data_IF_350745097205
#
_entry.id   IF_350745097205
#
_cell.length_a   1.000
_cell.length_b   1.000
_cell.length_c   1.000
_cell.angle_alpha   90.00
_cell.angle_beta   90.00
_cell.angle_gamma   90.00
#
_symmetry.space_group_name_H-M   'P 1'
#
loop_
_entity.id
_entity.type
_entity.pdbx_description
1 polymer ?
#
# COMPACT_ATOMS: atom_id res chain seq x y z
N UNK A 1 22.21 -16.07 -2.22
CA UNK A 1 21.65 -14.91 -2.40
C UNK A 1 22.20 -13.67 -1.87
N UNK A 2 22.60 -13.21 -2.21
CA UNK A 2 22.24 -11.46 -1.47
C UNK A 2 21.68 -10.37 -1.29
N UNK A 3 21.32 -9.70 -0.56
CA UNK A 3 20.32 -8.73 -0.68
C UNK A 3 19.94 -8.19 -1.50
N UNK A 4 21.00 -7.58 -2.28
CA UNK A 4 21.21 -6.37 -3.98
C UNK A 4 20.47 -7.75 -4.45
N UNK A 5 20.45 -8.79 -4.77
CA UNK A 5 20.19 -9.87 -5.73
C UNK A 5 18.05 -9.35 -5.99
N UNK A 6 17.51 -8.65 -4.78
CA UNK A 6 16.17 -8.42 -4.47
C UNK A 6 16.19 -7.04 -5.19
N UNK A 7 17.06 -5.76 -5.21
CA UNK A 7 16.68 -4.71 -5.90
C UNK A 7 16.59 -4.54 -7.54
N UNK A 8 15.57 -4.96 -7.62
CA UNK A 8 14.78 -5.16 -9.34
C UNK A 8 13.07 -4.91 -9.53
N UNK A 9 12.74 -4.79 -10.52
CA UNK A 9 11.72 -4.56 -11.03
C UNK A 9 10.93 -5.78 -10.42
N UNK A 10 11.78 -6.89 -10.33
CA UNK A 10 10.96 -8.53 -10.61
C UNK A 10 10.23 -8.61 -9.05
N UNK A 11 10.96 -7.95 -8.41
CA UNK A 11 10.38 -8.09 -6.77
C UNK A 11 10.00 -7.09 -6.55
N UNK A 12 8.92 -7.10 -5.45
CA UNK A 12 7.76 -5.95 -4.67
C UNK A 12 7.78 -6.67 -2.73
N UNK A 13 8.14 -5.58 -2.39
CA UNK A 13 7.95 -5.85 -0.54
C UNK A 13 7.37 -5.66 0.34
N UNK A 14 6.42 -6.20 0.80
CA UNK A 14 5.52 -6.31 2.18
C UNK A 14 5.78 -6.19 3.32
N UNK A 15 5.86 -4.42 3.89
CA UNK A 15 5.86 -4.51 5.41
C UNK A 15 4.99 -4.55 6.27
N UNK A 16 4.71 -5.45 7.03
CA UNK A 16 3.97 -5.55 8.34
C UNK A 16 4.91 -6.24 9.54
N UNK A 17 4.00 -6.68 10.77
CA UNK A 17 4.46 -6.54 12.29
C UNK A 17 4.79 -8.06 12.31
N UNK A 18 6.04 -8.54 13.18
CA UNK A 18 6.35 -9.93 13.06
C UNK A 18 5.34 -10.52 13.49
N UNK A 19 4.44 -9.90 14.64
CA UNK A 19 3.09 -11.05 15.30
C UNK A 19 2.30 -11.91 13.79
N UNK A 20 2.30 -10.69 12.96
CA UNK A 20 1.27 -11.06 12.01
C UNK A 20 1.84 -11.96 11.02
N UNK A 21 3.32 -12.37 11.01
CA UNK A 21 3.50 -12.98 9.84
C UNK A 21 3.97 -14.42 10.71
N UNK A 22 3.79 -14.57 12.18
CA UNK A 22 3.99 -15.52 12.90
C UNK A 22 2.56 -16.46 13.15
N UNK A 23 1.44 -15.41 13.36
CA UNK A 23 -0.10 -15.83 13.31
C UNK A 23 -0.63 -16.28 12.53
N UNK A 24 -0.42 -15.33 11.49
CA UNK A 24 -1.48 -15.57 9.96
C UNK A 24 -0.60 -15.35 8.81
N UNK A 25 0.19 -15.58 8.46
CA UNK A 25 1.19 -15.22 7.57
C UNK A 25 1.51 -16.83 7.12
N UNK A 26 3.07 -17.07 8.17
CA UNK A 26 3.19 -18.39 7.61
C UNK A 26 2.44 -19.47 8.16
N UNK A 27 1.30 -19.40 8.87
CA UNK A 27 1.03 -20.57 9.57
C UNK A 27 0.18 -21.50 8.08
N UNK A 28 -0.71 -20.14 7.42
CA UNK A 28 -2.16 -20.43 6.96
C UNK A 28 -0.81 -20.36 5.38
N UNK A 29 0.14 -19.79 4.95
CA UNK A 29 0.81 -19.28 4.03
C UNK A 29 -0.14 -18.16 2.97
N UNK A 30 -0.77 -17.33 3.74
CA UNK A 30 -2.14 -16.70 2.91
C UNK A 30 -1.65 -15.24 3.49
N UNK A 31 -2.08 -13.91 2.51
CA UNK A 31 -1.43 -12.86 2.75
C UNK A 31 -2.60 -12.32 2.83
N UNK A 32 -3.29 -11.77 3.73
CA UNK A 32 -4.52 -10.48 3.96
C UNK A 32 -4.44 -9.36 2.80
N UNK A 33 -5.79 -9.00 1.80
CA UNK A 33 -5.82 -7.80 1.68
C UNK A 33 -6.23 -6.94 2.80
N UNK A 34 -6.02 -5.34 3.49
CA UNK A 34 -6.76 -4.69 4.10
C UNK A 34 -7.99 -3.98 3.48
N UNK A 35 -8.73 -3.93 4.25
CA UNK A 35 -9.83 -2.71 3.83
C UNK A 35 -9.23 -1.28 3.75
N UNK A 36 -9.66 -0.19 3.00
CA UNK A 36 -8.79 1.15 2.89
C UNK A 36 -9.66 1.65 3.63
N UNK A 37 -10.25 1.39 4.68
CA UNK A 37 -11.20 2.62 5.94
C UNK A 37 -9.82 1.82 7.14
N UNK A 38 -8.99 1.10 7.10
CA UNK A 38 -8.01 0.87 8.07
C UNK A 38 -6.58 1.08 7.55
N UNK A 39 -6.44 1.14 6.63
CA UNK A 39 -4.82 1.35 6.15
C UNK A 39 -4.04 2.62 6.70
N UNK A 40 -2.68 2.87 7.65
CA UNK A 40 -2.12 3.66 7.97
C UNK A 40 -1.35 4.81 7.55
N UNK A 41 -1.63 4.84 5.76
CA UNK A 41 -1.04 5.82 4.95
C UNK A 41 -2.16 6.96 4.68
N UNK A 42 -1.91 8.04 5.15
CA UNK A 42 -3.15 9.27 5.18
C UNK A 42 -3.59 9.19 3.75
N UNK A 43 -2.89 9.43 2.60
CA UNK A 43 -3.69 9.44 1.69
C UNK A 43 -4.26 8.28 1.23
N UNK A 44 -4.67 6.93 1.42
CA UNK A 44 -5.04 5.84 1.49
C UNK A 44 -6.12 5.97 2.09
N UNK A 45 -5.95 6.30 3.25
CA UNK A 45 -6.90 6.59 3.96
C UNK A 45 -7.93 7.66 4.28
N UNK A 46 -7.57 8.86 3.45
CA UNK A 46 -8.41 9.99 3.98
C UNK A 46 -9.43 10.17 2.97
N UNK A 47 -8.83 9.14 1.82
CA UNK A 47 -10.36 9.61 0.32
C UNK A 47 -10.16 11.32 0.02
N UNK A 48 -9.28 11.53 0.37
CA UNK A 48 -9.71 13.31 -0.64
C UNK A 48 -9.15 12.94 -2.20
N UNK A 49 -9.20 11.82 -2.32
CA UNK A 49 -8.69 11.29 -3.76
C UNK A 49 -10.21 11.31 -4.27
N UNK A 50 -11.37 11.27 -3.67
CA UNK A 50 -12.69 11.25 -4.09
C UNK A 50 -13.50 13.15 -4.00
N UNK A 51 -12.10 13.79 -4.36
CA UNK A 51 -12.25 15.38 -4.14
C UNK A 51 -13.04 15.65 -5.20
N UNK A 52 -14.70 16.29 -5.11
CA UNK A 52 -15.54 16.86 -5.78
C UNK A 52 -15.05 18.17 -6.29
N UNK A 53 -14.67 18.16 -8.15
CA UNK A 53 -14.63 19.52 -8.65
C UNK A 53 -15.54 20.32 -8.61
N UNK A 54 -15.00 21.28 -7.47
CA UNK A 54 -15.68 23.03 -7.38
C UNK A 54 -15.44 23.96 -6.45
N UNK A 55 -16.04 24.96 -6.66
CA UNK A 55 -16.35 25.92 -5.53
C UNK A 55 -17.67 25.65 -4.99
N UNK A 56 -17.99 25.56 -3.37
CA UNK A 56 -19.19 24.85 -3.58
C UNK A 56 -19.54 26.24 -2.26
N UNK A 57 -21.25 26.27 -2.14
CA UNK A 57 -21.94 27.03 -0.86
C UNK A 57 -21.64 26.07 0.41
N UNK A 58 -21.99 26.95 1.24
CA UNK A 58 -21.95 26.02 2.41
C UNK A 58 -22.30 25.15 2.86
N UNK A 59 -23.57 24.98 2.27
CA UNK A 59 -24.74 24.00 2.32
C UNK A 59 -24.38 22.83 1.47
N UNK A 60 -24.10 22.93 -0.10
CA UNK A 60 -23.16 22.31 -0.40
C UNK A 60 -22.08 21.20 0.54
N UNK A 61 -20.75 21.93 0.89
CA UNK A 61 -19.81 21.03 1.58
C UNK A 61 -20.44 20.45 2.50
N UNK A 62 -21.81 20.70 3.38
CA UNK A 62 -22.25 19.84 4.34
C UNK A 62 -22.90 18.31 3.61
N UNK A 63 -23.50 18.69 2.58
CA UNK A 63 -24.38 17.36 1.94
C UNK A 63 -22.67 16.74 1.39
N UNK A 64 -22.21 17.34 0.44
CA UNK A 64 -20.77 16.73 0.30
C UNK A 64 -20.24 15.95 0.98
N UNK A 65 -20.46 16.46 2.51
CA UNK A 65 -19.77 15.70 3.78
C UNK A 65 -20.54 14.43 4.23
N UNK A 66 -21.45 14.60 3.89
CA UNK A 66 -22.72 13.16 4.14
C UNK A 66 -22.75 12.33 3.30
N UNK A 67 -22.60 12.39 2.16
CA UNK A 67 -22.85 11.63 1.21
C UNK A 67 -21.50 10.71 1.07
N UNK A 68 -20.43 12.00 1.23
CA UNK A 68 -19.21 11.12 1.42
C UNK A 68 -18.53 10.17 2.43
N UNK A 69 -19.37 10.57 3.70
CA UNK A 69 -19.89 9.33 5.01
C UNK A 69 -20.33 8.79 4.56
N UNK A 70 -21.16 8.40 4.06
CA UNK A 70 -22.49 7.08 3.54
C UNK A 70 -21.41 6.88 2.75
N UNK A 71 -20.89 6.87 1.57
CA UNK A 71 -19.54 6.45 0.80
C UNK A 71 -18.79 5.26 1.56
N UNK A 72 -18.27 5.97 2.96
CA UNK A 72 -17.32 5.91 3.21
C UNK A 72 -18.09 4.27 4.50
N UNK A 73 -18.98 4.74 5.00
CA UNK A 73 -19.26 3.19 5.73
C UNK A 73 -19.94 2.60 5.05
N UNK A 74 -20.35 2.53 3.82
CA UNK A 74 -21.23 1.71 2.74
C UNK A 74 -20.56 1.08 1.55
N UNK A 75 -19.51 1.77 1.33
CA UNK A 75 -18.55 1.40 0.28
C UNK A 75 -17.29 1.19 0.65
N UNK A 76 -16.62 1.74 1.21
CA UNK A 76 -15.16 1.36 1.49
C UNK A 76 -14.84 0.55 2.33
N UNK A 77 -15.54 0.02 3.03
CA UNK A 77 -15.34 -1.65 3.71
C UNK A 77 -15.31 -2.91 2.37
N UNK A 78 -15.76 -2.35 1.27
CA UNK A 78 -15.92 -3.31 0.21
C UNK A 78 -14.28 -3.59 -0.50
N UNK A 79 -13.81 -2.10 -0.15
CA UNK A 79 -12.63 -2.04 -1.12
C UNK A 79 -11.65 -2.67 -0.05
N UNK A 80 -10.41 -3.70 -0.83
CA UNK A 80 -9.94 -4.25 -0.43
C UNK A 80 -8.80 -3.51 -0.75
N UNK A 81 -7.13 -3.42 -0.42
CA UNK A 81 -6.31 -3.37 -0.69
C UNK A 81 -4.77 -3.73 -0.30
N UNK A 82 -3.83 -4.21 -0.89
CA UNK A 82 -2.80 -4.66 -0.39
C UNK A 82 -1.69 -3.99 -0.90
N UNK A 83 -0.84 -2.98 -0.29
CA UNK A 83 0.32 -2.45 -0.98
C UNK A 83 1.19 -2.84 -0.69
N UNK A 84 2.03 -2.46 -1.45
CA UNK A 84 3.58 -3.19 -2.31
C UNK A 84 4.40 -2.27 -2.38
N UNK A 85 5.77 -1.96 -1.36
CA UNK A 85 7.01 -0.93 -2.36
C UNK A 85 7.77 -2.10 -3.55
N UNK A 86 8.12 -1.17 -4.22
CA UNK A 86 8.90 -1.52 -5.22
C UNK A 86 10.07 -0.96 -5.50
N UNK A 87 11.14 -1.34 -5.94
CA UNK A 87 11.93 -0.86 -6.46
C UNK A 87 12.10 0.53 -7.06
N UNK A 88 12.85 1.41 -6.90
CA UNK A 88 12.67 2.62 -7.56
C UNK A 88 14.76 3.07 -7.91
N UNK A 89 14.63 3.08 -9.13
CA UNK A 89 16.08 3.07 -9.76
C UNK A 89 16.11 4.77 -9.83
N UNK A 90 15.45 4.81 -10.17
CA UNK A 90 15.55 6.74 -10.39
C UNK A 90 15.93 7.28 -8.13
N UNK A 91 15.28 6.77 -7.73
CA UNK A 91 15.83 7.60 -5.94
C UNK A 91 16.96 7.07 -5.63
N UNK A 92 18.61 6.50 -6.91
CA UNK A 92 19.30 5.64 -6.48
C UNK A 92 20.38 7.26 -6.16
N UNK A 93 20.17 8.10 -7.36
CA UNK A 93 20.90 9.59 -7.02
C UNK A 93 20.50 10.00 -5.53
N UNK A 94 19.94 9.79 -4.74
CA UNK A 94 20.05 10.04 -3.51
C UNK A 94 20.57 8.84 -2.71
N UNK A 95 22.04 9.04 -1.95
CA UNK A 95 22.76 8.11 -1.62
C UNK A 95 22.64 6.93 -0.56
N UNK A 96 21.23 6.71 -0.77
CA UNK A 96 20.73 5.97 0.72
C UNK A 96 19.90 4.42 0.50
N UNK A 97 20.17 4.28 1.62
CA UNK A 97 19.26 2.41 1.72
C UNK A 97 17.74 2.93 1.67
N UNK A 98 17.24 4.30 1.75
CA UNK A 98 15.85 4.22 0.58
C UNK A 98 15.74 3.87 -0.79
N UNK A 99 16.72 3.85 -1.39
CA UNK A 99 16.24 3.09 -3.11
C UNK A 99 15.89 1.73 -2.97
N UNK A 100 16.85 0.65 -1.93
CA UNK A 100 16.50 -0.66 -1.81
C UNK A 100 15.11 -0.99 -1.52
N UNK A 101 14.45 -2.43 -1.74
CA UNK A 101 13.19 -2.31 -1.97
C UNK A 101 12.62 -2.28 -0.56
N UNK A 102 13.83 -2.41 0.32
CA UNK A 102 13.62 -3.08 2.20
C UNK A 102 14.09 -2.00 2.82
N UNK A 103 14.59 -1.08 2.21
CA UNK A 103 15.15 0.44 2.93
C UNK A 103 14.56 1.22 3.08
N UNK A 104 13.21 1.07 2.99
CA UNK A 104 12.13 2.32 3.20
C UNK A 104 12.07 2.66 4.04
N UNK A 105 11.92 4.16 5.00
CA UNK A 105 12.06 4.38 5.98
C UNK A 105 10.56 4.18 6.44
N UNK A 106 10.04 5.39 5.50
CA UNK A 106 8.44 5.51 6.00
C UNK A 106 7.68 4.29 5.75
N UNK A 107 8.31 3.05 5.22
CA UNK A 107 7.50 1.84 5.42
C UNK A 107 7.74 0.86 7.03
N UNK A 108 8.97 1.51 7.15
CA UNK A 108 9.22 0.61 8.61
C UNK A 108 8.61 1.30 9.51
N UNK A 109 8.33 2.43 9.52
CA UNK A 109 7.33 3.80 10.55
C UNK A 109 6.15 2.81 10.73
N UNK A 110 5.55 2.88 9.62
CA UNK A 110 3.62 3.31 9.36
C UNK A 110 3.49 1.53 8.98
N UNK A 111 3.93 0.89 8.65
CA UNK A 111 3.21 -1.05 8.56
C UNK A 111 4.30 -1.81 8.59
N UNK A 112 6.13 -1.22 9.14
CA UNK A 112 7.15 -2.16 9.66
C UNK A 112 6.81 -2.18 11.53
N UNK A 113 5.82 -2.21 12.13
CA UNK A 113 5.75 -2.02 13.46
C UNK A 113 7.02 -1.12 14.06
N UNK A 114 6.91 0.05 13.53
CA UNK A 114 8.20 1.12 13.70
C UNK A 114 9.22 0.61 13.94
N UNK A 115 10.09 -0.11 12.88
CA UNK A 115 11.55 -0.56 12.41
C UNK A 115 11.52 -1.72 13.61
N UNK A 116 10.66 -2.48 13.80
CA UNK A 116 10.39 -3.90 14.68
C UNK A 116 9.73 -5.34 14.27
N UNK A 117 9.16 -4.64 12.46
CA UNK A 117 8.20 -5.71 12.14
C UNK A 117 9.43 -6.63 11.37
N UNK A 118 8.84 -7.20 9.50
CA UNK A 118 9.58 -7.66 8.65
C UNK A 118 8.93 -7.36 7.48
N UNK A 119 10.02 -7.48 6.71
CA UNK A 119 9.72 -7.23 5.22
C UNK A 119 10.15 -8.07 4.49
N UNK A 120 8.57 -8.26 4.18
CA UNK A 120 8.36 -10.22 3.27
C UNK A 120 8.49 -9.19 1.67
N UNK A 121 9.41 -10.54 0.93
CA UNK A 121 9.81 -9.70 -0.41
C UNK A 121 9.16 -10.73 -1.77
N UNK A 122 8.53 -10.95 -2.61
CA UNK A 122 7.99 -11.49 -3.21
C UNK A 122 8.30 -11.39 -4.88
N UNK A 123 8.09 -12.32 -5.45
CA UNK A 123 8.93 -12.28 -7.41
C UNK A 123 7.39 -11.72 -7.60
N UNK A 124 7.22 -10.56 -7.61
CA UNK A 124 5.78 -9.57 -8.52
C UNK A 124 5.09 -10.32 -9.96
N UNK A 125 5.81 -11.83 -10.25
CA UNK A 125 4.81 -12.27 -11.93
C UNK A 125 4.55 -13.14 -10.98
N UNK A 126 4.81 -13.88 -10.16
CA UNK A 126 4.24 -14.92 -8.87
C UNK A 126 3.02 -14.31 -8.71
N UNK A 127 3.08 -13.55 -7.47
CA UNK A 127 2.17 -13.01 -6.71
C UNK A 127 0.60 -12.72 -8.02
N UNK A 128 1.28 -11.68 -8.81
CA UNK A 128 0.46 -11.60 -9.64
C UNK A 128 -0.46 -12.70 -10.02
N UNK A 129 0.21 -13.82 -10.66
CA UNK A 129 -0.67 -14.65 -10.94
C UNK A 129 -1.52 -15.79 -10.13
N UNK A 130 -0.80 -14.99 -8.38
CA UNK A 130 -2.01 -15.88 -7.92
C UNK A 130 -2.87 -14.98 -7.12
N UNK A 131 -2.78 -13.75 -7.19
CA UNK A 131 -3.92 -12.83 -6.64
C UNK A 131 -4.74 -13.11 -8.25
N UNK A 132 -4.33 -12.85 -9.37
CA UNK A 132 -5.19 -12.98 -10.32
C UNK A 132 -6.06 -14.35 -9.91
N UNK A 133 -5.43 -15.86 -10.23
CA UNK A 133 -6.67 -16.64 -9.84
C UNK A 133 -7.71 -16.66 -8.75
N UNK A 134 -7.47 -15.89 -7.42
CA UNK A 134 -7.62 -15.90 -6.59
C UNK A 134 -9.21 -14.54 -6.62
N UNK A 135 -9.15 -13.60 -7.66
CA UNK A 135 -9.55 -12.65 -7.21
C UNK A 135 -10.35 -12.80 -8.78
N UNK A 136 -10.20 -13.66 -10.00
CA UNK A 136 -11.26 -13.79 -10.72
C UNK A 136 -12.88 -13.77 -10.26
N UNK A 137 -12.77 -14.15 -8.95
CA UNK A 137 -14.20 -14.38 -8.09
C UNK A 137 -14.56 -12.43 -7.70
N UNK A 138 -14.14 -11.65 -8.04
CA UNK A 138 -14.25 -10.00 -7.87
C UNK A 138 -14.72 -9.44 -9.16
N UNK A 139 -15.37 -8.43 -8.99
CA UNK A 139 -15.74 -8.00 -10.75
C UNK A 139 -14.74 -7.26 -11.02
N UNK A 140 -13.75 -6.45 -10.43
CA UNK A 140 -13.29 -5.40 -10.61
C UNK A 140 -11.39 -6.00 -9.61
N UNK A 141 -10.74 -5.96 -10.17
CA UNK A 141 -9.23 -6.01 -9.61
C UNK A 141 -8.50 -4.41 -10.27
N UNK A 142 -7.83 -3.73 -9.68
CA UNK A 142 -6.57 -2.78 -10.34
C UNK A 142 -5.18 -2.80 -9.37
N UNK A 143 -4.59 -2.76 -10.65
CA UNK A 143 -3.10 -2.88 -9.97
C UNK A 143 -2.61 -1.65 -10.91
N UNK A 144 -1.81 -1.11 -9.79
CA UNK A 144 -1.33 0.65 -10.50
C UNK A 144 0.11 1.55 -9.50
N UNK A 145 0.58 1.77 -10.32
CA UNK A 145 2.19 2.40 -9.16
C UNK A 145 1.99 3.75 -8.63
N UNK A 146 2.29 4.01 -7.65
CA UNK A 146 1.85 5.06 -6.82
C UNK A 146 3.28 6.02 -6.49
N UNK A 147 3.84 7.10 -7.27
CA UNK A 147 5.41 8.01 -6.78
C UNK A 147 5.11 8.52 -5.31
N UNK A 148 5.35 8.08 -4.43
CA UNK A 148 5.90 9.24 -3.86
C UNK A 148 6.48 9.79 -3.55
N UNK A 149 6.33 11.49 -3.96
CA UNK A 149 7.44 12.32 -4.19
C UNK A 149 8.58 12.53 -2.70
N UNK A 150 9.34 11.83 -2.62
CA UNK A 150 10.10 12.16 -1.64
C UNK A 150 11.00 13.49 -2.47
N UNK A 151 10.33 15.03 -1.58
CA UNK A 151 11.50 16.05 -1.62
C UNK A 151 12.46 15.66 -1.32
N UNK A 152 14.15 15.33 -1.86
CA UNK A 152 15.34 15.35 -1.09
C UNK A 152 15.32 16.57 -0.52
N UNK A 153 15.41 16.72 0.23
CA UNK A 153 15.66 18.11 0.73
C UNK A 153 17.55 18.74 0.22
N UNK A 154 17.55 19.63 -0.54
CA UNK A 154 19.26 19.85 -0.52
C UNK A 154 19.83 20.72 -0.03
#
# INVERSE_FOLDING_TARGET
MNLKDFNTDKYVAHYTKFDRVIKDILPFNEIRFSSVSIVNDPYEKDTTWIENDGIYSKEDIIESHKILNELKTNFFNHIKLFCLASYDEASINCFDLSSDIYGKPRMWANYGDNHKGLCLIFDKEELSKEINKICDKYEKLYEDKIKFALYCYT
#
